data_IF_727977928932
#
_entry.id   IF_727977928932
#
_cell.length_a   1.000
_cell.length_b   1.000
_cell.length_c   1.000
_cell.angle_alpha   90.00
_cell.angle_beta   90.00
_cell.angle_gamma   90.00
#
_symmetry.space_group_name_H-M   'P 1'
#
loop_
_entity.id
_entity.type
_entity.pdbx_description
1 polymer ?
#
# COMPACT_ATOMS: atom_id res chain seq x y z
N UNK A 1 -19.97 -15.48 2.03
CA UNK A 1 -19.75 -15.15 0.67
C UNK A 1 -18.21 -15.54 0.51
N UNK A 2 -17.49 -16.52 0.45
CA UNK A 2 -16.13 -16.73 0.28
C UNK A 2 -15.87 -16.26 -0.70
N UNK A 3 -15.46 -14.72 -0.91
CA UNK A 3 -14.33 -14.87 -2.17
C UNK A 3 -13.01 -14.90 -2.23
N UNK A 4 -13.24 -16.24 -3.12
CA UNK A 4 -11.59 -16.88 -3.26
C UNK A 4 -11.63 -15.42 -4.61
N UNK A 5 -10.48 -14.60 -3.65
CA UNK A 5 -10.19 -13.74 -4.64
C UNK A 5 -9.12 -14.12 -5.45
N UNK A 6 -9.02 -14.27 -6.78
CA UNK A 6 -8.38 -14.87 -7.70
C UNK A 6 -7.13 -14.15 -7.43
N UNK A 7 -6.09 -14.86 -7.34
CA UNK A 7 -4.81 -14.09 -7.17
C UNK A 7 -4.30 -13.17 -8.24
N UNK A 8 -4.32 -11.73 -8.23
CA UNK A 8 -3.76 -11.17 -9.40
C UNK A 8 -2.15 -11.53 -9.53
N UNK A 9 -1.89 -11.88 -10.41
CA UNK A 9 -1.28 -12.55 -11.29
C UNK A 9 -0.14 -11.37 -12.71
N UNK A 10 0.67 -10.71 -12.29
CA UNK A 10 1.02 -9.90 -13.80
C UNK A 10 2.44 -10.84 -14.34
N UNK A 11 2.63 -10.96 -15.53
CA UNK A 11 3.51 -11.34 -15.74
C UNK A 11 4.12 -12.52 -15.22
N UNK A 12 3.36 -13.34 -14.65
CA UNK A 12 3.79 -14.78 -13.76
C UNK A 12 4.69 -14.40 -12.66
N UNK A 13 4.22 -12.76 -12.15
CA UNK A 13 4.91 -12.48 -10.64
C UNK A 13 3.19 -12.40 -9.75
N UNK A 14 3.21 -12.86 -8.81
CA UNK A 14 2.46 -12.42 -7.72
C UNK A 14 2.45 -11.07 -7.60
N UNK A 15 1.51 -10.18 -7.61
CA UNK A 15 1.40 -9.01 -7.41
C UNK A 15 1.11 -8.84 -5.84
N UNK A 16 1.77 -7.97 -5.00
CA UNK A 16 1.07 -7.68 -3.87
C UNK A 16 0.31 -6.18 -3.54
N UNK A 17 -0.87 -6.62 -3.55
CA UNK A 17 -2.27 -5.55 -3.31
C UNK A 17 -1.69 -4.61 -2.39
N UNK A 18 -2.38 -3.56 -2.02
CA UNK A 18 -2.39 -2.85 -0.86
C UNK A 18 -2.96 -3.50 0.45
N UNK A 19 -4.02 -4.27 0.54
CA UNK A 19 -5.09 -4.92 1.11
C UNK A 19 -4.04 -6.23 1.60
N UNK A 20 -3.30 -6.89 0.64
CA UNK A 20 -2.56 -8.07 1.04
C UNK A 20 -1.07 -7.64 1.73
N UNK A 21 -0.39 -6.65 1.09
CA UNK A 21 1.14 -5.90 1.91
C UNK A 21 0.08 -5.72 3.19
N UNK A 22 -0.78 -5.04 3.97
CA UNK A 22 -1.09 -4.87 4.87
C UNK A 22 -1.50 -6.21 5.50
N UNK A 23 -2.38 -6.72 5.56
CA UNK A 23 -1.97 -8.54 6.02
C UNK A 23 -0.44 -8.60 6.43
N UNK A 24 0.48 -8.48 5.73
CA UNK A 24 1.68 -9.21 5.54
C UNK A 24 1.88 -8.35 7.08
N UNK A 25 2.05 -6.45 6.65
CA UNK A 25 2.86 -6.00 8.13
C UNK A 25 2.22 -6.09 9.27
N UNK A 26 0.47 -6.57 8.80
CA UNK A 26 0.07 -6.87 10.66
C UNK A 26 0.60 -8.61 11.09
N UNK A 27 1.10 -9.50 10.63
CA UNK A 27 1.68 -10.64 10.70
C UNK A 27 3.08 -10.28 11.46
N UNK A 28 4.11 -9.17 10.81
CA UNK A 28 5.59 -8.89 11.24
C UNK A 28 5.17 -8.02 12.40
N UNK A 29 3.90 -7.42 12.68
CA UNK A 29 3.67 -6.74 13.93
C UNK A 29 4.24 -5.40 13.69
N UNK A 30 4.09 -4.93 11.92
CA UNK A 30 4.41 -3.65 11.14
C UNK A 30 3.49 -2.99 11.49
N UNK A 31 3.55 -1.50 12.03
CA UNK A 31 2.46 -0.71 11.87
C UNK A 31 2.53 0.49 11.17
N UNK A 32 1.84 1.01 10.09
CA UNK A 32 1.89 2.43 9.20
C UNK A 32 2.43 3.10 10.68
N UNK A 33 2.91 4.28 10.65
CA UNK A 33 3.04 5.53 11.23
C UNK A 33 1.92 6.43 10.56
N UNK A 34 1.29 7.44 11.70
CA UNK A 34 0.18 8.16 11.08
C UNK A 34 -0.14 8.61 10.23
N UNK A 35 1.33 8.74 9.92
CA UNK A 35 1.34 10.39 8.86
C UNK A 35 1.11 9.16 7.42
N UNK A 36 2.20 8.39 7.40
CA UNK A 36 2.00 7.55 6.21
C UNK A 36 0.77 7.04 6.01
N UNK A 37 -0.19 7.06 6.65
CA UNK A 37 -1.60 6.28 7.16
C UNK A 37 -2.76 7.45 6.34
N UNK A 38 -1.88 8.55 6.85
CA UNK A 38 -2.61 9.82 6.34
C UNK A 38 -2.89 9.81 4.98
N UNK A 39 -1.71 10.14 4.05
CA UNK A 39 -0.82 9.85 2.62
C UNK A 39 -1.67 8.73 2.15
N UNK A 40 -1.87 7.86 2.77
CA UNK A 40 -3.02 6.73 1.81
C UNK A 40 -3.96 6.82 2.40
N UNK A 41 -4.39 7.16 2.77
CA UNK A 41 -6.09 7.58 2.70
C UNK A 41 -6.23 8.69 1.49
N UNK A 42 -5.61 9.96 2.20
CA UNK A 42 -5.80 10.90 1.02
C UNK A 42 -5.44 10.76 -0.58
N UNK A 43 -4.64 10.05 -0.51
CA UNK A 43 -4.09 9.65 -2.31
C UNK A 43 -5.56 8.61 -2.91
N UNK A 44 -5.56 7.68 -1.77
CA UNK A 44 -6.76 6.36 -2.65
C UNK A 44 -8.14 7.91 -2.95
N UNK A 45 -8.31 8.99 -1.67
CA UNK A 45 -9.48 9.30 -1.73
C UNK A 45 -9.49 10.32 -3.19
N UNK A 46 -8.17 10.86 -3.64
CA UNK A 46 -7.91 11.41 -4.79
C UNK A 46 -7.88 10.87 -5.96
N UNK A 47 -7.53 8.95 -6.42
CA UNK A 47 -8.00 8.32 -7.24
C UNK A 47 -6.38 8.49 -7.53
N UNK A 48 -4.98 8.20 -6.81
CA UNK A 48 -3.86 8.38 -7.52
C UNK A 48 -3.47 6.90 -7.72
N UNK A 49 -2.81 6.68 -9.01
CA UNK A 49 -2.53 5.33 -9.15
C UNK A 49 -1.17 5.40 -7.96
N UNK A 50 -0.70 3.59 -8.25
CA UNK A 50 -0.05 3.01 -7.26
C UNK A 50 1.38 3.54 -7.18
N UNK A 51 2.13 4.21 -8.23
CA UNK A 51 2.94 4.59 -8.75
C UNK A 51 2.97 6.02 -7.82
N UNK A 52 2.08 7.23 -8.27
CA UNK A 52 1.69 8.57 -8.25
C UNK A 52 2.18 8.46 -6.41
N UNK A 53 0.96 7.36 -5.92
CA UNK A 53 1.23 7.28 -4.27
C UNK A 53 2.55 6.73 -3.67
N UNK A 54 3.51 5.90 -4.57
CA UNK A 54 4.95 5.24 -3.82
C UNK A 54 5.39 6.60 -4.12
N UNK A 55 5.35 7.73 -5.11
CA UNK A 55 6.16 8.89 -4.98
C UNK A 55 5.99 9.84 -3.65
N UNK A 56 4.94 9.74 -3.34
CA UNK A 56 4.41 10.81 -2.43
C UNK A 56 5.22 10.15 -1.22
N UNK A 57 4.89 8.59 -0.85
CA UNK A 57 5.35 7.88 0.41
C UNK A 57 7.33 8.23 0.01
N UNK A 58 7.77 8.02 -0.99
CA UNK A 58 9.32 8.29 -0.68
C UNK A 58 9.30 9.70 -0.82
N UNK A 59 9.02 11.27 -0.99
CA UNK A 59 9.21 12.04 -0.22
C UNK A 59 9.01 12.76 0.89
N UNK A 60 7.43 11.91 1.51
CA UNK A 60 7.98 12.01 2.76
C UNK A 60 8.75 11.05 3.92
N UNK A 61 9.37 9.66 3.49
CA UNK A 61 10.05 9.68 4.10
C UNK A 61 11.55 10.13 3.54
N UNK A 62 11.94 10.68 2.87
CA UNK A 62 13.04 11.46 2.28
C UNK A 62 13.39 13.24 3.29
N UNK A 63 11.78 13.59 3.54
CA UNK A 63 11.56 14.68 4.29
C UNK A 63 12.18 14.84 6.05
N UNK A 64 12.71 13.56 6.07
CA UNK A 64 13.37 13.77 7.55
C UNK A 64 14.21 14.52 7.81
N UNK A 65 14.35 15.73 8.30
CA UNK A 65 15.55 16.07 8.69
C UNK A 65 15.27 16.43 10.30
#
# INVERSE_FOLDING_TARGET
MNKNSARSVQNGQFILTSDRGEKISAIEDLRLSHRIAAILRESRARGLSGDERRTLIKEQASRKK
#
